data_IF_704136327807
#
_entry.id   IF_704136327807
#
_cell.length_a   1.000
_cell.length_b   1.000
_cell.length_c   1.000
_cell.angle_alpha   90.00
_cell.angle_beta   90.00
_cell.angle_gamma   90.00
#
_symmetry.space_group_name_H-M   'P 1'
#
loop_
_entity.id
_entity.type
_entity.pdbx_description
1 polymer ?
#
# COMPACT_ATOMS: atom_id res chain seq x y z
N UNK A 1 40.49 46.40 -46.51
CA UNK A 1 41.83 45.23 -46.07
C UNK A 1 41.25 44.71 -45.23
N UNK A 2 41.14 43.42 -45.52
CA UNK A 2 41.08 42.22 -44.89
C UNK A 2 40.58 42.04 -43.62
N UNK A 3 40.07 41.12 -42.23
CA UNK A 3 40.16 39.72 -42.72
C UNK A 3 38.61 39.11 -42.06
N UNK A 4 38.45 38.12 -42.71
CA UNK A 4 37.44 36.92 -42.29
C UNK A 4 36.78 36.06 -41.00
N UNK A 5 35.81 35.70 -40.28
CA UNK A 5 36.11 34.63 -40.02
C UNK A 5 34.66 34.44 -39.08
N UNK A 6 33.57 33.82 -39.02
CA UNK A 6 32.77 32.68 -39.32
C UNK A 6 32.11 32.31 -37.98
N UNK A 7 31.14 31.87 -37.74
CA UNK A 7 30.24 30.98 -37.27
C UNK A 7 29.62 31.30 -36.03
N UNK A 8 28.66 30.92 -35.06
CA UNK A 8 27.74 29.64 -35.21
C UNK A 8 26.71 30.13 -34.23
N UNK A 9 25.32 29.26 -35.12
CA UNK A 9 24.39 28.66 -35.11
C UNK A 9 23.47 29.20 -33.29
N UNK A 10 22.27 29.04 -33.52
CA UNK A 10 21.56 28.64 -32.83
C UNK A 10 20.57 29.69 -32.14
N UNK A 11 19.38 30.55 -32.51
CA UNK A 11 18.07 30.54 -31.73
C UNK A 11 18.30 29.43 -30.55
N UNK A 12 18.26 29.94 -29.21
CA UNK A 12 17.98 28.97 -28.17
C UNK A 12 16.15 29.15 -28.13
N UNK A 13 15.50 28.50 -28.35
CA UNK A 13 14.44 27.91 -27.95
C UNK A 13 13.29 28.36 -27.00
N UNK A 14 12.24 29.11 -26.74
CA UNK A 14 11.25 29.36 -25.97
C UNK A 14 10.93 28.15 -25.53
N UNK A 15 11.24 27.33 -24.51
CA UNK A 15 9.80 26.13 -23.87
C UNK A 15 10.04 25.97 -22.21
N UNK A 16 9.62 27.13 -21.57
CA UNK A 16 9.32 27.07 -20.31
C UNK A 16 7.90 27.24 -20.09
N UNK A 17 7.16 26.76 -19.56
CA UNK A 17 5.99 26.41 -18.96
C UNK A 17 4.29 25.35 -19.61
N UNK A 18 4.95 24.30 -19.82
CA UNK A 18 4.04 23.16 -19.59
C UNK A 18 4.61 21.89 -19.09
N UNK A 19 5.64 22.20 -18.41
CA UNK A 19 6.23 21.26 -17.75
C UNK A 19 5.78 21.27 -15.68
N UNK A 20 5.28 22.72 -15.58
CA UNK A 20 4.59 22.95 -14.06
C UNK A 20 3.46 22.93 -13.39
N UNK A 21 2.87 21.96 -14.73
CA UNK A 21 1.24 21.89 -14.72
C UNK A 21 1.18 20.35 -14.54
N UNK A 22 2.14 19.82 -14.60
CA UNK A 22 1.78 18.48 -14.51
C UNK A 22 2.47 17.73 -12.96
N UNK A 23 3.06 18.73 -12.53
CA UNK A 23 3.64 18.30 -10.85
C UNK A 23 2.47 19.10 -9.87
N UNK A 24 1.70 19.34 -10.77
CA UNK A 24 0.81 20.29 -9.48
C UNK A 24 -0.33 19.30 -9.35
N UNK A 25 -0.77 18.58 -10.18
CA UNK A 25 -1.62 17.30 -10.21
C UNK A 25 -0.85 15.94 -9.00
N UNK A 26 -0.13 15.80 -9.00
CA UNK A 26 0.69 14.30 -8.20
C UNK A 26 0.56 14.83 -6.84
N UNK A 27 0.53 15.97 -6.46
CA UNK A 27 0.32 16.52 -4.95
C UNK A 27 -1.01 16.76 -4.49
N UNK A 28 -2.10 16.67 -5.39
CA UNK A 28 -3.67 16.42 -4.57
C UNK A 28 -4.05 14.95 -4.72
N UNK A 29 -2.99 14.24 -4.55
CA UNK A 29 -2.91 12.83 -4.75
C UNK A 29 -2.45 12.43 -3.16
N UNK A 30 -2.03 13.54 -2.24
CA UNK A 30 -1.70 13.48 -0.60
C UNK A 30 -2.01 14.09 0.37
N UNK A 31 -3.44 14.29 -0.03
CA UNK A 31 -4.60 14.33 0.74
C UNK A 31 -6.12 13.92 0.30
N UNK A 32 -5.80 12.79 0.25
CA UNK A 32 -6.49 12.14 0.48
C UNK A 32 -6.68 11.56 2.04
N UNK A 33 -7.59 12.29 2.88
CA UNK A 33 -8.17 11.50 3.79
C UNK A 33 -8.82 10.68 2.78
N UNK A 34 -8.68 9.67 3.41
CA UNK A 34 -9.46 8.22 2.94
C UNK A 34 -10.78 8.18 4.05
N UNK A 35 -12.16 9.35 3.70
CA UNK A 35 -13.53 8.76 4.37
C UNK A 35 -13.29 7.76 4.73
N UNK A 36 -13.98 7.80 5.86
CA UNK A 36 -14.38 6.29 6.95
C UNK A 36 -15.53 5.50 5.87
N UNK A 37 -15.54 5.54 4.54
CA UNK A 37 -15.68 4.94 3.02
C UNK A 37 -15.76 3.19 3.62
N UNK A 38 -16.79 2.67 4.05
CA UNK A 38 -16.66 1.47 3.80
C UNK A 38 -15.72 0.62 3.12
N UNK A 39 -14.88 -0.12 3.18
CA UNK A 39 -14.26 -0.85 2.58
C UNK A 39 -14.69 -1.76 1.58
N UNK A 40 -14.13 -1.06 0.48
CA UNK A 40 -14.94 -1.96 -0.74
C UNK A 40 -13.74 -3.15 -1.26
N UNK A 41 -15.18 -4.68 -0.56
CA UNK A 41 -14.20 -5.62 -1.43
C UNK A 41 -14.02 -6.13 -2.64
N UNK A 42 -13.31 -6.12 -2.91
CA UNK A 42 -12.72 -6.64 -4.31
C UNK A 42 -13.57 -8.28 -4.46
N UNK A 43 -13.73 -8.63 -5.81
CA UNK A 43 -14.32 -9.78 -6.16
C UNK A 43 -13.07 -11.45 -6.09
N UNK A 44 -11.97 -10.63 -6.93
CA UNK A 44 -11.07 -11.53 -7.47
C UNK A 44 -9.75 -11.34 -6.58
N UNK A 45 -8.77 -12.55 -6.08
CA UNK A 45 -7.83 -12.64 -5.36
C UNK A 45 -6.62 -11.66 -5.99
N UNK A 46 -6.62 -11.33 -7.00
CA UNK A 46 -5.47 -10.42 -7.40
C UNK A 46 -5.97 -9.20 -6.68
N UNK A 47 -7.26 -8.31 -7.18
CA UNK A 47 -7.49 -7.18 -6.70
C UNK A 47 -7.84 -7.32 -5.34
N UNK A 48 -8.09 -8.22 -4.48
CA UNK A 48 -7.86 -7.71 -3.10
C UNK A 48 -6.39 -7.58 -2.74
N UNK A 49 -5.11 -8.49 -3.48
CA UNK A 49 -3.96 -8.08 -3.00
C UNK A 49 -3.64 -6.72 -3.71
N UNK A 50 -4.21 -6.41 -4.34
CA UNK A 50 -4.16 -5.00 -4.74
C UNK A 50 -4.48 -4.05 -3.45
N UNK A 51 -5.45 -4.14 -3.14
CA UNK A 51 -6.16 -3.33 -2.05
C UNK A 51 -5.62 -3.46 -1.01
N UNK A 52 -5.45 -4.67 -0.69
CA UNK A 52 -4.23 -4.65 0.11
C UNK A 52 -2.79 -4.01 0.48
N UNK A 53 -2.24 -4.08 -0.79
CA UNK A 53 -1.10 -3.01 -1.08
C UNK A 53 -0.72 -1.38 -0.60
N UNK A 54 -2.33 -1.17 -1.40
CA UNK A 54 -2.70 0.35 -1.80
C UNK A 54 -2.66 0.54 -0.02
N UNK A 55 -3.41 0.18 0.62
CA UNK A 55 -3.64 0.37 2.40
C UNK A 55 -2.43 -0.15 2.95
N UNK A 56 -1.55 -0.84 2.72
CA UNK A 56 -0.51 -1.45 3.11
C UNK A 56 0.23 -0.13 3.17
N UNK A 57 0.83 0.91 1.81
CA UNK A 57 1.86 1.68 1.48
C UNK A 57 1.27 2.98 2.15
N UNK A 58 -0.42 3.39 2.24
CA UNK A 58 -1.05 3.96 3.37
C UNK A 58 -0.42 4.49 4.41
N UNK A 59 -0.89 3.00 5.52
CA UNK A 59 -0.34 2.89 6.52
C UNK A 59 0.99 3.12 6.64
N UNK A 60 1.96 2.74 6.11
CA UNK A 60 3.48 3.08 5.81
C UNK A 60 3.54 4.63 6.04
N UNK A 61 3.22 5.37 5.01
CA UNK A 61 2.90 7.00 4.77
C UNK A 61 2.82 7.57 6.14
N UNK A 62 1.57 7.13 6.53
CA UNK A 62 1.06 7.83 8.14
C UNK A 62 1.77 7.55 9.18
N UNK A 63 2.60 5.92 9.39
CA UNK A 63 3.71 6.12 10.52
C UNK A 63 4.89 6.47 9.80
N UNK A 64 4.96 7.24 8.82
CA UNK A 64 6.38 8.01 8.24
C UNK A 64 5.90 9.29 8.73
N UNK A 65 4.68 10.04 8.86
CA UNK A 65 4.12 11.45 8.97
C UNK A 65 3.86 11.35 10.91
N UNK A 66 4.15 10.30 11.26
CA UNK A 66 3.42 9.62 12.82
C UNK A 66 1.70 10.60 13.31
N UNK A 67 1.25 9.91 11.73
CA UNK A 67 0.10 10.20 11.60
C UNK A 67 -0.96 8.64 12.43
N UNK A 68 -1.07 8.97 13.90
CA UNK A 68 -1.19 7.61 14.77
C UNK A 68 -2.68 7.56 14.54
N UNK A 69 -3.26 8.55 14.61
CA UNK A 69 -5.30 8.54 14.57
C UNK A 69 -5.22 7.86 14.04
N UNK A 70 -4.85 7.66 12.94
CA UNK A 70 -5.83 7.26 11.59
C UNK A 70 -5.21 5.57 11.18
N UNK A 71 -4.33 5.26 11.86
CA UNK A 71 -3.49 3.84 12.02
C UNK A 71 -5.06 3.19 12.36
N UNK A 72 -6.27 2.91 12.52
CA UNK A 72 -7.06 2.70 12.73
C UNK A 72 -7.83 1.73 11.83
N UNK A 73 -8.04 3.07 11.04
CA UNK A 73 -8.96 2.88 9.85
C UNK A 73 -8.23 1.96 8.94
N UNK A 74 -7.00 2.20 8.33
CA UNK A 74 -5.95 1.25 7.37
C UNK A 74 -5.64 -0.12 8.07
N UNK A 75 -5.55 -0.79 9.11
CA UNK A 75 -5.04 -1.77 9.61
C UNK A 75 -6.57 -2.26 9.40
N UNK A 76 -7.62 -2.07 10.05
CA UNK A 76 -8.88 -2.40 9.99
C UNK A 76 -9.43 -3.14 8.35
N UNK A 77 -9.02 -2.01 7.67
CA UNK A 77 -9.35 -2.43 6.07
C UNK A 77 -8.72 -3.82 5.98
N UNK A 78 -7.37 -3.89 5.99
CA UNK A 78 -6.70 -5.04 5.72
C UNK A 78 -6.43 -6.28 6.08
N UNK A 79 -7.60 -5.98 7.90
CA UNK A 79 -8.45 -6.91 8.32
C UNK A 79 -9.81 -7.39 7.49
N UNK A 80 -10.58 -6.44 6.92
CA UNK A 80 -11.49 -6.82 5.93
C UNK A 80 -10.74 -7.51 4.81
N UNK A 81 -10.36 -7.29 3.90
CA UNK A 81 -9.55 -7.36 2.93
C UNK A 81 -9.25 -9.02 3.16
N UNK A 82 -8.24 -9.13 3.72
CA UNK A 82 -7.63 -10.61 4.11
C UNK A 82 -8.97 -11.33 5.09
N UNK A 83 -9.96 -11.16 5.50
CA UNK A 83 -11.15 -11.91 5.60
C UNK A 83 -11.87 -12.21 4.31
N UNK A 84 -11.72 -11.71 3.17
CA UNK A 84 -12.23 -12.08 2.44
C UNK A 84 -11.83 -13.81 1.30
N UNK A 85 -10.32 -13.32 1.83
CA UNK A 85 -9.19 -14.28 1.09
C UNK A 85 -10.24 -16.07 0.99
N UNK A 86 -10.51 -16.47 2.03
CA UNK A 86 -11.21 -17.71 2.57
C UNK A 86 -12.44 -18.11 1.74
N UNK A 87 -13.10 -16.91 1.07
CA UNK A 87 -14.06 -17.80 0.50
C UNK A 87 -13.96 -17.56 -0.88
N UNK A 88 -13.03 -17.01 -1.47
CA UNK A 88 -12.33 -17.17 -2.79
C UNK A 88 -11.05 -18.15 -3.19
N UNK A 89 -10.54 -19.22 -2.08
CA UNK A 89 -9.50 -19.85 -1.40
C UNK A 89 -10.41 -21.20 -1.40
N UNK A 90 -11.46 -21.89 -1.93
CA UNK A 90 -12.50 -23.46 -1.73
C UNK A 90 -11.26 -24.08 -1.93
N UNK A 91 -10.70 -24.18 -3.46
CA UNK A 91 -9.93 -25.35 -3.70
C UNK A 91 -8.80 -25.75 -3.15
N UNK A 92 -8.03 -24.85 -2.34
CA UNK A 92 -7.14 -25.36 -2.14
C UNK A 92 -7.33 -26.76 -0.59
N UNK A 93 -6.34 -27.33 -0.28
CA UNK A 93 -5.91 -28.59 0.58
C UNK A 93 -6.34 -27.91 1.84
N UNK A 94 -6.80 -28.95 2.56
CA UNK A 94 -6.94 -28.54 4.13
C UNK A 94 -6.16 -28.37 4.91
N UNK A 95 -4.37 -28.69 4.93
CA UNK A 95 -3.42 -28.31 5.44
C UNK A 95 -3.59 -26.65 4.79
N UNK A 96 -3.68 -26.20 3.36
CA UNK A 96 -3.53 -24.96 2.76
C UNK A 96 -4.19 -24.33 3.30
N UNK A 97 -5.19 -24.64 3.38
CA UNK A 97 -6.42 -23.59 3.85
C UNK A 97 -6.15 -23.32 5.38
N UNK A 98 -5.77 -23.92 6.24
CA UNK A 98 -5.06 -24.01 7.91
C UNK A 98 -4.38 -22.95 8.23
N UNK A 99 -3.24 -22.80 7.10
CA UNK A 99 -2.18 -21.92 6.86
C UNK A 99 -2.85 -20.66 6.51
N UNK A 100 -3.64 -20.41 5.71
CA UNK A 100 -4.31 -19.55 5.23
C UNK A 100 -5.11 -18.77 6.69
N UNK A 101 -5.90 -19.71 7.36
CA UNK A 101 -6.58 -18.79 8.60
C UNK A 101 -5.68 -18.34 9.42
N UNK A 102 -4.37 -19.25 10.13
CA UNK A 102 -3.48 -19.13 10.91
C UNK A 102 -2.86 -17.34 10.50
N UNK A 103 -2.51 -17.48 8.95
CA UNK A 103 -1.83 -15.79 8.93
C UNK A 103 -2.96 -14.95 9.08
N UNK A 104 -4.44 -14.99 8.74
CA UNK A 104 -5.16 -14.18 9.18
C UNK A 104 -5.31 -13.57 10.76
N UNK A 105 -5.67 -15.27 11.17
CA UNK A 105 -5.60 -14.35 12.62
C UNK A 105 -4.27 -13.98 13.18
N UNK A 106 -3.66 -14.02 12.76
CA UNK A 106 -2.29 -13.42 13.27
C UNK A 106 -2.29 -11.83 12.65
N UNK A 107 -2.66 -11.53 11.57
CA UNK A 107 -3.09 -10.11 11.26
C UNK A 107 -4.12 -9.45 12.22
N UNK A 108 -5.06 -10.19 12.32
CA UNK A 108 -6.02 -9.70 13.29
C UNK A 108 -5.63 -8.98 14.69
N UNK A 109 -5.38 -10.57 15.02
CA UNK A 109 -4.03 -9.89 16.14
C UNK A 109 -3.45 -8.25 16.26
N UNK A 110 -2.52 -8.32 15.65
CA UNK A 110 -0.99 -7.53 14.87
C UNK A 110 -2.02 -5.94 14.69
N UNK A 111 -3.55 -6.13 13.89
CA UNK A 111 -4.21 -5.09 13.62
C UNK A 111 -4.70 -4.60 15.20
N UNK A 112 -5.58 -5.34 16.42
CA UNK A 112 -5.50 -5.29 17.59
C UNK A 112 -4.72 -3.84 18.30
N UNK A 113 -3.25 -4.52 18.32
CA UNK A 113 -2.21 -4.18 18.75
C UNK A 113 -1.47 -2.84 18.09
N UNK A 114 -1.68 -2.83 16.79
CA UNK A 114 -1.51 -0.70 16.30
C UNK A 114 -2.45 -0.28 16.79
N UNK A 115 -3.73 -0.58 16.59
CA UNK A 115 -4.37 -0.04 17.11
C UNK A 115 -4.44 0.79 18.62
N UNK A 116 -4.48 -0.52 19.45
CA UNK A 116 -4.09 -0.03 21.38
C UNK A 116 -2.99 0.22 21.12
N UNK A 117 -1.74 0.57 20.41
CA UNK A 117 -0.80 1.14 20.63
C UNK A 117 -0.92 2.79 20.03
N UNK A 118 -1.60 2.92 18.91
CA UNK A 118 -1.64 3.99 18.32
C UNK A 118 -2.49 4.90 19.30
N UNK A 119 -3.85 4.68 19.72
CA UNK A 119 -4.19 5.21 20.29
C UNK A 119 -3.71 5.55 22.02
N UNK A 120 -2.60 4.97 22.18
CA UNK A 120 -1.62 5.24 23.08
C UNK A 120 -0.86 5.98 23.03
N UNK A 121 -1.00 6.62 21.78
CA UNK A 121 0.30 6.93 21.38
C UNK A 121 2.09 6.50 21.36
N UNK A 122 1.89 5.06 21.33
CA UNK A 122 3.30 4.66 21.45
C UNK A 122 3.70 4.13 19.75
N UNK A 123 4.63 5.02 19.19
CA UNK A 123 4.34 5.46 18.07
C UNK A 123 5.91 3.85 17.42
N UNK A 124 6.65 3.58 18.51
CA UNK A 124 7.54 2.61 18.40
C UNK A 124 7.08 1.29 18.82
N UNK A 125 5.97 0.97 19.35
CA UNK A 125 5.03 0.05 19.69
C UNK A 125 4.77 -0.57 18.06
N UNK A 126 3.83 0.43 17.82
CA UNK A 126 3.05 0.72 16.66
C UNK A 126 3.79 0.57 15.55
N UNK A 127 4.81 0.87 15.20
CA UNK A 127 6.09 0.62 14.47
C UNK A 127 6.19 -0.76 14.22
N UNK A 128 6.54 -1.56 15.19
CA UNK A 128 7.00 -2.98 15.36
C UNK A 128 5.73 -3.71 15.07
N UNK A 129 4.83 -3.64 15.61
CA UNK A 129 3.73 -4.08 15.16
C UNK A 129 3.60 -4.07 13.59
N UNK A 130 4.11 -2.97 12.99
CA UNK A 130 3.29 -3.11 11.45
C UNK A 130 4.43 -3.46 10.58
N UNK A 131 5.70 -3.86 11.10
CA UNK A 131 6.34 -4.44 11.13
C UNK A 131 6.44 -6.41 10.48
N UNK A 132 5.78 -6.59 11.85
CA UNK A 132 5.49 -7.72 11.56
C UNK A 132 4.24 -7.68 10.80
N UNK A 133 3.30 -7.29 10.64
CA UNK A 133 1.91 -7.05 10.16
C UNK A 133 2.72 -7.05 8.24
N UNK A 134 3.94 -6.34 8.24
CA UNK A 134 3.89 -6.36 6.43
C UNK A 134 4.55 -8.12 6.13
N UNK A 135 5.39 -8.33 7.44
CA UNK A 135 6.62 -9.51 7.32
C UNK A 135 5.13 -11.00 6.73
N UNK A 136 4.04 -10.58 7.29
CA UNK A 136 2.83 -11.55 7.15
C UNK A 136 1.89 -11.31 6.31
N UNK A 137 2.14 -10.46 5.89
CA UNK A 137 1.23 -10.12 4.23
C UNK A 137 2.00 -10.35 3.16
N UNK A 138 3.81 -10.21 3.28
CA UNK A 138 4.81 -10.57 2.20
C UNK A 138 4.34 -12.27 2.31
N UNK A 139 4.16 -12.60 3.64
CA UNK A 139 4.22 -14.75 3.40
C UNK A 139 2.98 -14.68 2.58
N UNK A 140 1.93 -14.29 2.82
CA UNK A 140 0.72 -14.21 2.30
C UNK A 140 0.50 -14.29 0.92
N UNK A 141 1.35 -13.28 0.35
CA UNK A 141 1.35 -12.70 -1.52
C UNK A 141 2.15 -13.70 -2.16
N UNK A 142 3.25 -14.26 -1.37
CA UNK A 142 4.16 -15.62 -1.50
C UNK A 142 3.56 -16.75 -1.53
N UNK A 143 2.10 -16.96 -0.82
CA UNK A 143 1.41 -18.10 -0.95
C UNK A 143 0.63 -18.17 -2.05
N UNK A 144 -0.03 -16.92 -2.31
CA UNK A 144 -0.87 -17.15 -4.22
C UNK A 144 0.17 -16.79 -5.04
N UNK A 145 0.62 -16.12 -4.95
CA UNK A 145 1.93 -15.82 -5.93
C UNK A 145 2.44 -17.24 -6.88
N UNK A 146 3.25 -18.42 -5.89
CA UNK A 146 3.18 -19.84 -6.35
C UNK A 146 1.69 -20.91 -6.69
N UNK A 147 0.53 -19.98 -6.48
CA UNK A 147 -0.26 -20.50 -6.77
C UNK A 147 -1.10 -20.59 -8.00
N UNK A 148 -0.41 -19.14 -8.78
CA UNK A 148 -0.56 -18.42 -10.04
C UNK A 148 0.51 -19.51 -11.19
N UNK A 149 1.46 -20.37 -10.39
CA UNK A 149 2.19 -20.92 -11.83
C UNK A 149 2.14 -22.84 -11.17
N UNK A 150 0.77 -23.40 -10.41
CA UNK A 150 0.46 -24.19 -10.12
C UNK A 150 -1.05 -25.03 -10.89
N UNK A 151 -1.44 -23.83 -11.26
CA UNK A 151 -3.07 -24.32 -11.80
C UNK A 151 -2.57 -23.77 -13.49
#
# INVERSE_FOLDING_TARGET
>A
MNATRLSLKMLLTKSTNVLFLFLFFMSLALANEHPVSQVIIPKTIPEIFQEIDEYNVALYNMLENNQLNEVHYHVFALVELVNALPNLSQNVSPAQFKILQNNIAAIKKLATQMDESSDANDYKATQTYFKELRSILDKLHAYYAIKKHTQ
#
